data_IF_543427921656
#
_entry.id   IF_543427921656
#
_cell.length_a   1.000
_cell.length_b   1.000
_cell.length_c   1.000
_cell.angle_alpha   90.00
_cell.angle_beta   90.00
_cell.angle_gamma   90.00
#
_symmetry.space_group_name_H-M   'P 1'
#
loop_
_entity.id
_entity.type
_entity.pdbx_description
1 polymer ?
#
# COMPACT_ATOMS: atom_id res chain seq x y z
N UNK A 1 -25.69 -32.09 34.79
CA UNK A 1 -24.90 -30.97 35.91
C UNK A 1 -23.74 -30.93 34.86
N UNK A 2 -22.82 -29.90 34.12
CA UNK A 2 -22.30 -30.13 33.29
C UNK A 2 -21.31 -30.71 33.11
N UNK A 3 -20.72 -31.81 32.79
CA UNK A 3 -19.23 -32.67 32.84
C UNK A 3 -18.34 -31.94 31.89
N UNK A 4 -18.58 -31.38 30.56
CA UNK A 4 -17.82 -30.15 29.29
C UNK A 4 -16.98 -29.40 30.27
N UNK A 5 -17.18 -29.26 31.41
CA UNK A 5 -16.50 -28.23 32.37
C UNK A 5 -15.14 -28.47 33.24
N UNK A 6 -15.21 -30.09 33.26
CA UNK A 6 -14.42 -30.47 34.27
C UNK A 6 -13.12 -31.05 33.31
N UNK A 7 -12.98 -31.29 32.12
CA UNK A 7 -12.20 -31.65 30.99
C UNK A 7 -11.67 -30.53 30.18
N UNK A 8 -12.43 -29.79 29.66
CA UNK A 8 -11.54 -28.32 28.92
C UNK A 8 -11.98 -26.94 30.03
N UNK A 9 -10.52 -26.61 30.41
CA UNK A 9 -10.75 -25.45 30.91
C UNK A 9 -10.69 -24.11 29.48
N UNK A 10 -11.80 -23.17 29.71
CA UNK A 10 -12.34 -22.45 28.71
C UNK A 10 -11.31 -21.17 28.34
N UNK A 11 -10.77 -20.83 29.56
CA UNK A 11 -9.51 -20.06 29.40
C UNK A 11 -8.40 -20.20 29.22
N UNK A 12 -8.09 -21.36 28.77
CA UNK A 12 -7.05 -21.81 27.80
C UNK A 12 -7.08 -21.88 26.48
N UNK A 13 -6.47 -20.95 25.83
CA UNK A 13 -6.69 -21.14 24.13
C UNK A 13 -5.58 -22.21 23.98
N UNK A 14 -6.02 -23.51 23.88
CA UNK A 14 -4.91 -23.90 22.96
C UNK A 14 -4.64 -23.54 21.71
N UNK A 15 -3.55 -23.41 21.16
CA UNK A 15 -2.54 -23.29 20.34
C UNK A 15 -2.86 -23.97 18.95
N UNK A 16 -4.22 -24.03 18.02
CA UNK A 16 -4.83 -24.20 17.32
C UNK A 16 -3.81 -23.93 15.89
N UNK A 17 -2.72 -25.04 15.68
CA UNK A 17 -2.12 -25.18 14.65
C UNK A 17 -1.05 -24.26 14.42
N UNK A 18 -0.10 -23.58 15.24
CA UNK A 18 1.07 -23.50 15.41
C UNK A 18 2.02 -24.61 16.11
N UNK A 19 3.00 -25.32 14.99
CA UNK A 19 3.89 -26.60 16.10
C UNK A 19 4.55 -25.73 17.00
N UNK A 20 4.93 -26.74 18.52
CA UNK A 20 5.76 -26.39 19.56
C UNK A 20 6.96 -25.57 18.64
N UNK A 21 6.71 -24.25 18.98
CA UNK A 21 7.97 -23.07 18.98
C UNK A 21 9.03 -23.30 19.80
N UNK A 22 10.35 -24.00 19.53
CA UNK A 22 11.06 -24.15 20.67
C UNK A 22 11.64 -22.74 20.97
N UNK A 23 10.96 -22.04 21.52
CA UNK A 23 11.54 -20.80 21.86
C UNK A 23 13.09 -20.81 22.15
N UNK A 24 14.09 -20.91 21.86
CA UNK A 24 15.56 -20.90 21.84
C UNK A 24 16.33 -19.29 22.65
N UNK A 25 16.30 -18.97 23.53
CA UNK A 25 17.17 -18.09 23.88
C UNK A 25 18.71 -17.63 22.64
N UNK A 26 18.61 -16.93 22.43
CA UNK A 26 20.02 -16.11 22.07
C UNK A 26 21.35 -16.75 22.80
N UNK A 27 22.10 -17.05 21.94
CA UNK A 27 23.67 -17.51 22.76
C UNK A 27 24.45 -16.51 23.94
N UNK A 28 24.60 -16.80 25.11
CA UNK A 28 25.31 -15.79 25.91
C UNK A 28 26.16 -14.50 25.15
N UNK A 29 26.46 -14.55 24.22
CA UNK A 29 27.34 -13.72 23.44
C UNK A 29 26.64 -12.93 22.46
N UNK A 30 25.29 -13.17 22.09
CA UNK A 30 23.90 -12.11 21.93
C UNK A 30 24.04 -10.91 22.42
N UNK A 31 24.83 -9.71 21.31
CA UNK A 31 24.51 -8.55 21.79
C UNK A 31 23.37 -7.81 21.45
N UNK A 32 23.01 -7.26 22.37
CA UNK A 32 21.08 -6.94 21.60
C UNK A 32 21.33 -5.83 21.49
N UNK A 33 20.40 -5.24 20.60
CA UNK A 33 20.20 -3.96 19.67
C UNK A 33 21.78 -4.08 18.55
N UNK A 34 21.45 -2.74 18.13
CA UNK A 34 22.34 -2.53 16.72
C UNK A 34 23.84 -2.00 17.42
N UNK A 35 24.79 -2.11 16.69
CA UNK A 35 26.04 -1.37 16.87
C UNK A 35 25.84 -0.18 16.91
N UNK A 36 26.40 0.82 17.64
CA UNK A 36 26.21 2.10 17.89
C UNK A 36 26.96 2.50 16.50
N UNK A 37 26.56 2.59 15.43
CA UNK A 37 27.02 3.53 14.77
C UNK A 37 26.71 4.81 14.74
N UNK A 38 28.08 5.91 14.92
CA UNK A 38 27.83 7.37 15.46
C UNK A 38 27.17 7.50 14.36
N UNK A 39 25.94 8.25 14.88
CA UNK A 39 24.88 8.86 13.84
C UNK A 39 25.92 9.80 12.78
N UNK A 40 27.39 10.48 13.06
CA UNK A 40 27.93 10.84 11.53
C UNK A 40 29.17 10.16 11.97
N UNK A 41 29.85 10.31 10.76
CA UNK A 41 31.66 9.47 10.22
C UNK A 41 32.52 10.62 11.25
N UNK A 42 32.83 10.50 12.12
CA UNK A 42 33.84 10.77 13.04
C UNK A 42 35.02 12.11 12.01
N UNK A 43 35.25 11.16 11.39
CA UNK A 43 36.83 11.29 10.11
C UNK A 43 35.99 12.99 9.57
N UNK A 44 34.87 13.09 9.15
CA UNK A 44 34.33 13.43 8.22
C UNK A 44 33.50 14.75 9.25
N UNK A 45 32.97 14.71 10.08
CA UNK A 45 33.30 15.75 11.08
C UNK A 45 34.25 16.77 11.62
N UNK A 46 35.56 16.24 11.89
CA UNK A 46 36.68 16.38 12.20
C UNK A 46 37.28 17.29 10.74
N UNK A 47 37.00 16.95 9.88
CA UNK A 47 37.53 17.52 8.28
C UNK A 47 36.72 18.57 7.85
N UNK A 48 35.88 18.49 8.53
CA UNK A 48 34.55 19.72 7.96
C UNK A 48 34.24 19.57 7.01
N UNK A 49 34.16 18.35 6.34
CA UNK A 49 33.54 18.08 5.27
C UNK A 49 32.50 17.28 4.99
N UNK A 50 31.47 16.99 6.11
CA UNK A 50 30.66 15.54 6.51
C UNK A 50 29.43 16.81 5.73
N UNK A 51 29.52 18.42 5.35
CA UNK A 51 28.26 18.36 4.71
C UNK A 51 28.27 18.12 2.91
N UNK A 52 29.40 18.14 2.72
CA UNK A 52 29.57 17.26 1.26
C UNK A 52 29.58 16.11 1.25
N UNK A 53 30.11 15.36 1.77
CA UNK A 53 29.87 13.94 1.81
C UNK A 53 28.30 12.86 2.10
N UNK A 54 27.57 14.28 2.44
CA UNK A 54 25.82 13.72 3.07
C UNK A 54 25.38 14.45 1.72
N UNK A 55 25.76 15.41 1.15
CA UNK A 55 25.14 15.99 0.04
C UNK A 55 25.14 14.70 -1.40
N UNK A 56 26.78 14.18 -1.22
CA UNK A 56 26.97 13.31 -2.30
C UNK A 56 26.33 12.24 -2.01
N UNK A 57 26.34 12.04 -0.60
CA UNK A 57 25.27 10.81 -0.54
C UNK A 57 24.08 10.07 -1.19
N UNK A 58 23.51 11.65 -1.09
CA UNK A 58 22.06 11.71 -1.20
C UNK A 58 21.76 11.48 -2.71
N UNK A 59 22.46 12.32 -3.17
CA UNK A 59 22.23 12.21 -5.05
C UNK A 59 22.65 11.23 -5.21
N UNK A 60 23.87 10.17 -5.09
CA UNK A 60 24.26 8.81 -5.47
C UNK A 60 22.78 8.22 -5.18
N UNK A 61 22.11 8.67 -3.65
CA UNK A 61 20.96 7.69 -3.56
C UNK A 61 19.60 7.83 -5.20
N UNK A 62 19.56 9.23 -4.96
CA UNK A 62 18.58 9.59 -5.73
C UNK A 62 18.87 8.96 -7.20
N UNK A 63 20.44 8.85 -7.51
CA UNK A 63 20.44 8.44 -9.03
C UNK A 63 20.18 7.58 -8.66
N UNK A 64 20.57 6.58 -7.83
CA UNK A 64 20.33 4.26 -7.83
C UNK A 64 18.72 4.24 -8.05
N UNK A 65 18.24 5.18 -6.92
CA UNK A 65 16.51 4.84 -6.93
C UNK A 65 15.77 5.37 -8.40
N UNK A 66 16.14 6.31 -8.83
CA UNK A 66 15.68 6.95 -10.00
C UNK A 66 16.27 6.36 -11.47
N UNK A 67 17.70 5.46 -11.43
CA UNK A 67 17.78 4.64 -12.50
C UNK A 67 17.38 3.05 -11.78
N UNK A 68 17.12 2.48 -11.18
CA UNK A 68 15.99 1.32 -10.27
C UNK A 68 14.71 1.68 -10.52
N UNK A 69 14.12 2.81 -10.32
CA UNK A 69 12.79 3.07 -10.80
C UNK A 69 12.04 3.26 -12.65
N UNK A 70 12.91 2.20 -13.09
CA UNK A 70 12.55 1.89 -14.46
C UNK A 70 11.38 0.40 -14.68
N UNK A 71 11.22 0.05 -13.68
CA UNK A 71 10.30 -0.85 -13.19
C UNK A 71 10.15 -1.25 -12.00
N UNK A 72 9.36 -0.72 -11.38
CA UNK A 72 8.92 -1.32 -9.93
C UNK A 72 9.22 -2.53 -10.20
N UNK A 73 10.08 -3.71 -9.12
CA UNK A 73 9.95 -4.74 -9.50
C UNK A 73 8.58 -5.20 -7.97
N UNK A 74 7.85 -4.27 -7.61
CA UNK A 74 6.91 -5.43 -7.09
C UNK A 74 6.23 -6.28 -8.05
N UNK A 75 6.08 -6.92 -7.60
CA UNK A 75 5.60 -8.32 -8.47
C UNK A 75 4.58 -7.76 -9.35
N UNK A 76 4.24 -7.66 -10.34
CA UNK A 76 2.97 -7.23 -11.61
C UNK A 76 1.84 -7.80 -10.81
N UNK A 77 2.09 -9.57 -9.76
CA UNK A 77 1.21 -9.72 -9.07
C UNK A 77 1.58 -9.42 -7.85
N UNK A 78 0.76 -8.29 -7.45
CA UNK A 78 0.86 -7.78 -5.80
C UNK A 78 0.09 -8.89 -5.37
N UNK A 79 0.36 -9.52 -4.38
CA UNK A 79 -0.70 -10.57 -3.80
C UNK A 79 -1.61 -9.11 -3.36
N UNK A 80 -2.95 -9.38 -3.38
CA UNK A 80 -3.72 -8.40 -2.59
C UNK A 80 -3.90 -9.33 -1.43
N UNK A 81 -3.59 -8.47 -0.58
CA UNK A 81 -4.28 -9.07 0.99
C UNK A 81 -5.57 -8.99 0.94
N UNK A 82 -6.00 -10.08 1.83
CA UNK A 82 -7.65 -10.48 1.90
C UNK A 82 -8.87 -8.75 1.79
N UNK A 83 -8.54 -8.03 2.27
CA UNK A 83 -9.09 -6.56 2.40
C UNK A 83 -8.66 -5.90 1.11
N UNK A 84 -7.50 -6.02 0.77
CA UNK A 84 -7.24 -5.45 -0.39
C UNK A 84 -8.71 -6.24 -1.99
N UNK A 85 -8.55 -6.86 -1.73
CA UNK A 85 -9.49 -7.70 -2.87
C UNK A 85 -10.68 -7.63 -2.22
N UNK A 86 -11.61 -7.52 -1.07
CA UNK A 86 -12.81 -6.86 -1.28
C UNK A 86 -12.85 -5.51 -1.37
N UNK A 87 -12.34 -4.67 -0.85
CA UNK A 87 -12.00 -2.98 -1.82
C UNK A 87 -12.13 -3.18 -3.09
N UNK A 88 -11.14 -4.34 -4.36
CA UNK A 88 -11.33 -4.29 -5.54
C UNK A 88 -12.65 -4.80 -5.38
N UNK A 89 -13.22 -5.87 -5.68
CA UNK A 89 -14.20 -6.57 -5.33
C UNK A 89 -15.28 -5.01 -5.71
N UNK A 90 -15.55 -4.49 -4.33
CA UNK A 90 -16.12 -3.67 -3.99
C UNK A 90 -16.52 -2.06 -5.12
N UNK A 91 -15.30 -1.69 -5.19
CA UNK A 91 -15.58 -0.84 -6.48
C UNK A 91 -15.76 -1.36 -7.98
N UNK A 92 -15.50 -2.68 -8.16
CA UNK A 92 -16.20 -2.91 -9.57
C UNK A 92 -17.51 -3.52 -9.75
N UNK A 93 -18.15 -3.64 -8.37
CA UNK A 93 -19.42 -3.86 -8.14
C UNK A 93 -19.81 -2.33 -8.29
N UNK A 94 -19.43 -1.57 -7.50
CA UNK A 94 -20.08 -0.32 -7.52
C UNK A 94 -20.43 0.55 -8.88
N UNK A 95 -19.06 0.64 -9.88
CA UNK A 95 -18.80 0.97 -10.70
C UNK A 95 -20.29 0.39 -12.11
N UNK A 96 -20.51 -0.66 -11.89
CA UNK A 96 -21.87 -1.28 -12.87
C UNK A 96 -23.06 -0.82 -11.70
N UNK A 97 -22.94 -1.14 -10.42
CA UNK A 97 -24.28 -0.45 -9.90
C UNK A 97 -24.43 1.01 -10.16
N UNK A 98 -23.83 1.79 -10.17
CA UNK A 98 -23.88 3.41 -10.68
C UNK A 98 -24.19 4.04 -11.50
N UNK A 99 -23.56 2.92 -12.84
CA UNK A 99 -23.64 2.74 -14.15
C UNK A 99 -25.36 2.16 -14.47
N UNK A 100 -25.77 1.18 -13.31
CA UNK A 100 -27.45 0.63 -13.71
C UNK A 100 -28.23 2.13 -12.86
N UNK A 101 -27.78 2.59 -12.38
CA UNK A 101 -28.62 3.64 -11.30
C UNK A 101 -28.77 5.15 -12.54
N UNK A 102 -27.67 5.22 -13.14
CA UNK A 102 -27.32 6.43 -13.89
C UNK A 102 -28.59 6.49 -15.01
N UNK A 103 -28.43 4.86 -15.87
CA UNK A 103 -29.29 4.47 -16.70
C UNK A 103 -30.81 4.40 -16.40
N UNK A 104 -30.78 4.11 -15.37
CA UNK A 104 -32.34 4.07 -14.40
C UNK A 104 -32.82 5.60 -14.34
N UNK A 105 -32.16 6.98 -14.11
CA UNK A 105 -32.17 7.90 -13.37
C UNK A 105 -31.65 8.88 -14.98
N UNK A 106 -31.49 8.06 -16.11
CA UNK A 106 -31.15 8.46 -17.17
C UNK A 106 -32.17 9.14 -18.30
N UNK A 107 -33.68 8.41 -17.81
CA UNK A 107 -34.88 8.55 -18.12
C UNK A 107 -35.59 10.05 -17.55
N UNK A 108 -34.91 10.94 -16.82
CA UNK A 108 -34.55 12.25 -16.41
C UNK A 108 -33.68 13.26 -17.09
N UNK A 109 -33.67 13.93 -18.15
CA UNK A 109 -32.38 14.82 -18.28
C UNK A 109 -31.73 16.00 -17.71
N UNK A 110 -32.58 16.01 -16.41
CA UNK A 110 -32.29 16.83 -15.56
C UNK A 110 -31.78 16.34 -13.82
N UNK A 111 -30.31 16.32 -14.16
CA UNK A 111 -29.56 15.80 -12.83
C UNK A 111 -29.46 16.98 -11.66
N UNK A 112 -29.47 18.12 -12.22
CA UNK A 112 -30.27 19.67 -11.61
C UNK A 112 -31.39 19.91 -11.86
N UNK A 113 -32.11 19.97 -10.39
CA UNK A 113 -33.47 20.83 -10.06
C UNK A 113 -33.88 21.90 -10.58
N UNK A 114 -32.62 22.75 -11.06
CA UNK A 114 -32.43 24.33 -11.48
C UNK A 114 -31.50 24.10 -12.83
N UNK A 115 -32.91 25.16 -13.44
CA UNK A 115 -32.76 24.89 -14.96
C UNK A 115 -31.02 25.62 -15.40
N UNK A 116 -30.77 26.18 -14.63
CA UNK A 116 -29.70 27.12 -14.54
C UNK A 116 -28.45 26.22 -14.97
N UNK A 117 -28.54 24.92 -14.76
CA UNK A 117 -27.40 24.04 -14.55
C UNK A 117 -27.59 22.71 -15.88
N UNK A 118 -28.81 23.03 -17.00
CA UNK A 118 -28.76 22.22 -17.57
C UNK A 118 -27.85 21.93 -19.20
N UNK A 119 -27.01 23.26 -19.10
CA UNK A 119 -26.05 23.50 -20.21
C UNK A 119 -24.51 23.68 -19.33
N UNK A 120 -24.31 23.15 -18.31
CA UNK A 120 -22.89 23.38 -17.79
C UNK A 120 -22.26 22.21 -18.04
N UNK A 121 -21.21 22.56 -18.75
CA UNK A 121 -20.47 21.69 -19.09
C UNK A 121 -19.18 21.61 -17.75
N UNK A 122 -18.63 20.38 -16.90
CA UNK A 122 -17.92 20.28 -16.31
C UNK A 122 -16.32 21.07 -16.87
N UNK A 123 -15.76 21.99 -16.11
CA UNK A 123 -14.59 22.77 -16.14
C UNK A 123 -13.33 21.89 -16.23
N UNK A 124 -13.42 20.57 -15.18
CA UNK A 124 -12.23 19.50 -15.60
C UNK A 124 -12.96 18.50 -15.95
N UNK A 125 -12.12 17.84 -17.26
CA UNK A 125 -12.43 16.55 -17.23
C UNK A 125 -11.60 15.45 -16.03
N UNK A 126 -12.29 14.33 -15.80
CA UNK A 126 -11.47 13.49 -15.11
C UNK A 126 -11.54 12.48 -15.72
N UNK A 127 -11.25 12.59 -16.57
CA UNK A 127 -10.51 11.42 -17.29
C UNK A 127 -9.04 11.63 -17.14
N UNK A 128 -8.44 10.73 -16.23
CA UNK A 128 -7.17 10.07 -15.80
C UNK A 128 -7.19 9.04 -16.84
N UNK A 129 -7.70 9.70 -18.61
CA UNK A 129 -6.56 8.65 -19.00
C UNK A 129 -4.81 8.80 -19.44
N UNK A 130 -4.41 7.94 -18.54
CA UNK A 130 -2.81 8.28 -18.38
C UNK A 130 -2.50 7.79 -19.64
N UNK A 131 -1.59 8.31 -19.80
CA UNK A 131 -0.68 8.15 -21.60
C UNK A 131 -0.46 6.83 -21.73
N UNK A 132 -0.40 5.73 -20.80
CA UNK A 132 0.07 4.68 -21.20
C UNK A 132 -0.92 3.67 -21.58
N UNK A 133 -2.32 4.41 -21.49
CA UNK A 133 -3.47 3.56 -22.49
C UNK A 133 -3.84 3.71 -23.84
N UNK A 134 -3.39 4.17 -24.50
CA UNK A 134 -3.52 5.24 -25.71
C UNK A 134 -2.13 4.53 -26.61
N UNK A 135 -1.47 3.59 -26.24
CA UNK A 135 -0.66 2.69 -27.14
C UNK A 135 -1.19 1.57 -27.67
N UNK A 136 -2.27 1.21 -27.62
CA UNK A 136 -2.65 -0.30 -27.19
C UNK A 136 -3.70 -0.73 -28.76
N UNK A 137 -3.91 0.87 -28.95
CA UNK A 137 -5.21 0.66 -30.97
C UNK A 137 -4.22 0.90 -31.94
N UNK A 138 -2.92 1.13 -32.35
CA UNK A 138 -2.24 0.65 -33.39
C UNK A 138 -1.06 -0.24 -33.66
N UNK A 139 -1.85 -1.51 -34.15
CA UNK A 139 -1.25 -2.37 -34.06
C UNK A 139 -2.70 -3.77 -35.04
#
# INVERSE_FOLDING_TARGET
MYEFRKTKDARMKEATGIPNRINNLPPEDFTYGMPLRPSTPIRDVMGNFFGEMAESEMTYKYQQTGMKFKGSALPLEAKHTAKSLIAKEYIKTKGSEDEKQAKLFSGSKDLFKIKRFNNVKPRTDTNQKSKAFQKTKEG
#
